data_IF_746236706273
#
_entry.id   IF_746236706273
#
_cell.length_a   1.000
_cell.length_b   1.000
_cell.length_c   1.000
_cell.angle_alpha   90.00
_cell.angle_beta   90.00
_cell.angle_gamma   90.00
#
_symmetry.space_group_name_H-M   'P 1'
#
loop_
_entity.id
_entity.type
_entity.pdbx_description
1 polymer ?
#
# COMPACT_ATOMS: atom_id res chain seq x y z
N UNK A 1 -10.26 5.46 9.04
CA UNK A 1 -12.33 5.02 8.83
C UNK A 1 -12.95 4.90 7.70
N UNK A 2 -12.95 4.21 7.03
CA UNK A 2 -14.06 3.56 5.74
C UNK A 2 -15.19 5.21 6.17
N UNK A 3 -16.10 5.25 4.83
CA UNK A 3 -16.90 6.28 4.33
C UNK A 3 -18.26 6.27 5.71
N UNK A 4 -18.06 5.13 6.34
CA UNK A 4 -19.31 4.90 7.17
C UNK A 4 -18.78 5.59 8.81
N UNK A 5 -17.84 5.76 8.88
CA UNK A 5 -17.06 5.83 10.04
C UNK A 5 -16.63 4.64 10.45
N UNK A 6 -16.49 3.78 10.16
CA UNK A 6 -16.01 2.19 10.90
C UNK A 6 -14.22 2.68 11.19
N UNK A 7 -13.79 2.00 12.19
CA UNK A 7 -12.56 2.35 12.23
C UNK A 7 -11.62 0.55 11.22
N UNK A 8 -10.28 0.95 10.53
CA UNK A 8 -10.22 -0.01 9.51
C UNK A 8 -8.60 -0.01 10.02
N UNK A 9 -7.90 -0.90 10.29
CA UNK A 9 -6.76 -1.21 10.66
C UNK A 9 -6.18 -2.16 9.49
N UNK A 10 -5.53 -1.20 8.61
CA UNK A 10 -4.79 -2.24 7.84
C UNK A 10 -3.40 -2.42 8.11
N UNK A 11 -3.46 -4.11 7.78
CA UNK A 11 -2.10 -4.99 8.65
C UNK A 11 -1.12 -4.73 7.72
N UNK A 12 0.19 -4.43 7.59
CA UNK A 12 1.20 -4.85 6.49
C UNK A 12 2.06 -5.62 7.26
N UNK A 13 3.57 -5.43 6.80
CA UNK A 13 4.97 -6.07 7.02
C UNK A 13 5.19 -7.67 6.58
N UNK A 14 5.36 -8.51 7.15
CA UNK A 14 5.51 -9.88 6.89
C UNK A 14 5.05 -10.84 6.39
N UNK A 15 3.60 -10.74 7.29
CA UNK A 15 2.04 -10.99 7.19
C UNK A 15 2.04 -10.92 5.84
N UNK A 16 2.02 -10.09 5.37
CA UNK A 16 1.85 -9.27 3.67
C UNK A 16 2.61 -9.55 2.76
N UNK A 17 3.99 -9.59 3.33
CA UNK A 17 5.22 -10.44 1.76
C UNK A 17 4.87 -11.51 1.91
N UNK A 18 5.06 -12.28 2.85
CA UNK A 18 4.74 -13.73 2.89
C UNK A 18 3.58 -14.21 2.45
N UNK A 19 2.63 -13.52 2.77
CA UNK A 19 1.21 -13.90 2.04
C UNK A 19 0.88 -13.90 0.79
N UNK A 20 1.77 -13.21 -0.13
CA UNK A 20 1.73 -12.95 -1.31
C UNK A 20 1.59 -14.13 -2.40
N UNK A 21 1.73 -15.98 -1.82
CA UNK A 21 0.85 -16.47 -2.82
C UNK A 21 -0.12 -17.45 -2.03
N UNK A 22 -0.83 -17.15 -0.81
CA UNK A 22 -1.72 -17.51 -0.18
C UNK A 22 -3.37 -16.83 -0.86
N UNK A 23 -3.73 -18.12 -0.72
CA UNK A 23 -5.54 -17.24 -0.66
C UNK A 23 -6.26 -16.12 0.70
N UNK A 24 -7.05 -15.45 0.45
CA UNK A 24 -7.23 -14.47 1.07
C UNK A 24 -8.01 -15.12 2.44
N UNK A 25 -8.59 -16.42 2.09
CA UNK A 25 -8.81 -17.20 3.96
C UNK A 25 -7.69 -17.75 4.53
N UNK A 26 -6.94 -18.04 3.58
CA UNK A 26 -5.38 -18.60 4.40
C UNK A 26 -4.74 -17.63 4.92
N UNK A 27 -4.87 -16.36 4.09
CA UNK A 27 -4.09 -15.45 4.68
C UNK A 27 -4.76 -14.71 6.46
N UNK A 28 -6.23 -14.50 5.80
CA UNK A 28 -7.30 -13.87 7.02
C UNK A 28 -6.61 -15.18 8.48
N UNK A 29 -6.61 -16.16 7.92
CA UNK A 29 -6.32 -17.16 9.21
C UNK A 29 -5.70 -16.62 9.96
N UNK A 30 -4.17 -16.60 9.18
CA UNK A 30 -2.79 -16.51 9.66
C UNK A 30 -2.94 -15.06 10.27
N UNK A 31 -3.74 -14.16 10.05
CA UNK A 31 -3.42 -12.57 10.43
C UNK A 31 -3.91 -12.61 11.56
N UNK A 32 -5.16 -13.64 11.83
CA UNK A 32 -6.34 -13.06 12.89
C UNK A 32 -5.32 -14.11 14.22
N UNK A 33 -4.67 -15.18 13.60
CA UNK A 33 -3.34 -15.98 14.93
C UNK A 33 -2.71 -15.07 15.60
N UNK A 34 -1.86 -14.64 14.38
CA UNK A 34 -0.95 -13.44 14.86
C UNK A 34 -1.04 -12.63 15.77
N UNK A 35 -2.35 -11.88 15.15
CA UNK A 35 -2.91 -10.27 16.18
C UNK A 35 -3.83 -11.18 17.48
N UNK A 36 -4.19 -11.90 17.46
CA UNK A 36 -4.38 -12.47 18.70
C UNK A 36 -2.93 -12.96 19.84
N UNK A 37 -2.05 -13.27 18.98
CA UNK A 37 -0.59 -13.71 19.43
C UNK A 37 -0.62 -12.46 20.10
N UNK A 38 -0.54 -10.88 19.40
CA UNK A 38 0.28 -10.07 19.63
C UNK A 38 -0.53 -8.94 20.29
N UNK A 39 -1.10 -8.84 20.41
CA UNK A 39 -2.80 -7.90 20.94
C UNK A 39 -3.41 -9.10 21.58
N UNK A 40 -3.56 -9.45 22.95
CA UNK A 40 -4.25 -10.80 23.78
C UNK A 40 -5.55 -10.33 24.31
N UNK A 41 -5.28 -8.82 24.62
CA UNK A 41 -6.33 -7.79 25.16
C UNK A 41 -7.56 -7.66 24.63
N UNK A 42 -7.43 -7.38 23.09
CA UNK A 42 -8.54 -7.09 22.12
C UNK A 42 -9.01 -8.09 21.68
N UNK A 43 -10.45 -7.77 21.59
CA UNK A 43 -11.91 -8.77 21.35
C UNK A 43 -11.35 -8.62 19.65
N UNK A 44 -11.84 -9.78 19.11
CA UNK A 44 -11.83 -9.74 17.44
C UNK A 44 -13.02 -10.33 17.51
N UNK A 45 -13.77 -11.22 18.04
CA UNK A 45 -15.33 -11.38 17.52
C UNK A 45 -16.31 -10.82 16.59
N UNK A 46 -16.00 -9.82 17.16
CA UNK A 46 -16.85 -8.86 15.77
C UNK A 46 -16.30 -8.12 14.84
N UNK A 47 -14.97 -8.56 14.33
CA UNK A 47 -14.62 -7.83 13.37
C UNK A 47 -14.27 -8.28 11.72
N UNK A 48 -14.49 -7.41 11.13
CA UNK A 48 -14.36 -8.58 9.87
C UNK A 48 -13.05 -8.11 9.18
N UNK A 49 -12.90 -8.91 8.63
CA UNK A 49 -11.57 -8.91 7.15
C UNK A 49 -11.62 -8.83 5.92
N UNK A 50 -10.66 -8.70 5.56
CA UNK A 50 -10.81 -8.32 3.86
C UNK A 50 -9.18 -8.62 3.61
N UNK A 51 -8.14 -8.90 2.58
CA UNK A 51 -7.36 -8.95 1.91
C UNK A 51 -7.70 -8.29 0.58
N UNK A 52 -6.61 -7.58 0.05
CA UNK A 52 -6.26 -6.63 -1.12
C UNK A 52 -4.81 -7.10 -1.48
N UNK A 53 -4.63 -6.88 -2.95
CA UNK A 53 -3.25 -7.16 -3.60
C UNK A 53 -3.24 -6.26 -4.12
N UNK A 54 -1.76 -6.02 -3.91
CA UNK A 54 -0.90 -4.59 -5.16
C UNK A 54 0.24 -4.99 -5.10
N UNK A 55 0.61 -4.61 -6.10
CA UNK A 55 1.80 -4.40 -6.63
C UNK A 55 2.97 -3.48 -6.42
N UNK A 56 4.20 -3.21 -6.06
CA UNK A 56 5.03 -2.48 -5.55
C UNK A 56 6.32 -2.12 -7.00
N UNK A 57 5.54 -1.19 -7.49
CA UNK A 57 6.72 -0.58 -8.83
C UNK A 57 7.80 0.21 -8.09
N UNK A 58 8.84 -0.80 -8.37
CA UNK A 58 10.29 -0.77 -8.03
C UNK A 58 11.30 -0.90 -9.10
N UNK A 59 12.24 -0.23 -9.46
CA UNK A 59 13.45 0.01 -10.64
C UNK A 59 13.99 -1.26 -10.07
N UNK A 60 13.97 -1.98 -11.49
CA UNK A 60 15.02 -3.11 -11.62
C UNK A 60 15.99 -3.26 -11.51
N UNK A 61 16.89 -3.70 -10.05
CA UNK A 61 18.55 -3.49 -9.47
C UNK A 61 18.86 -5.08 -9.51
N UNK A 62 20.09 -5.11 -10.20
CA UNK A 62 20.83 -6.19 -10.44
C UNK A 62 21.45 -6.63 -8.77
N UNK A 63 21.10 -8.01 -8.65
CA UNK A 63 20.63 -8.57 -7.62
C UNK A 63 19.82 -9.01 -6.08
N UNK A 64 18.89 -8.23 -6.96
CA UNK A 64 17.30 -8.79 -5.88
C UNK A 64 17.18 -7.50 -4.58
N UNK A 65 18.41 -6.99 -4.54
CA UNK A 65 18.09 -6.11 -3.26
C UNK A 65 17.05 -4.93 -3.60
N UNK A 66 15.84 -4.71 -2.94
CA UNK A 66 15.61 -3.67 -2.58
C UNK A 66 16.46 -2.29 -2.61
N UNK A 67 15.91 -0.79 -3.46
CA UNK A 67 16.79 0.56 -3.86
C UNK A 67 16.57 0.62 -1.99
N UNK A 68 17.49 1.41 -2.07
CA UNK A 68 17.32 2.13 -0.67
C UNK A 68 17.23 3.61 -0.90
N UNK A 69 16.52 4.02 -2.14
CA UNK A 69 17.13 5.52 -2.23
C UNK A 69 15.81 5.81 -3.40
N UNK A 70 15.74 6.84 -3.67
CA UNK A 70 14.57 7.08 -4.97
C UNK A 70 16.22 7.05 -6.13
N UNK A 71 15.32 6.99 -7.09
CA UNK A 71 15.62 6.59 -8.80
C UNK A 71 14.94 7.65 -9.52
N UNK A 72 15.92 8.13 -10.62
CA UNK A 72 15.39 9.17 -11.71
C UNK A 72 16.66 9.26 -12.61
N UNK A 73 15.92 9.07 -13.66
CA UNK A 73 16.88 8.50 -14.95
C UNK A 73 16.50 9.48 -15.63
N UNK A 74 17.49 10.44 -16.77
CA UNK A 74 16.87 11.42 -17.86
C UNK A 74 17.35 10.74 -18.81
N UNK A 75 16.39 10.53 -20.02
CA UNK A 75 17.06 10.08 -21.20
C UNK A 75 15.82 11.16 -22.26
N UNK A 76 16.92 11.92 -22.76
CA UNK A 76 16.55 13.58 -23.74
C UNK A 76 16.07 14.42 -22.60
N UNK A 77 14.95 14.43 -23.41
CA UNK A 77 13.72 15.27 -23.05
C UNK A 77 12.84 15.13 -21.76
N UNK A 78 13.09 13.01 -21.63
CA UNK A 78 12.06 12.46 -20.75
C UNK A 78 13.09 12.17 -19.25
N UNK A 79 12.55 12.29 -18.14
CA UNK A 79 12.89 11.70 -16.93
C UNK A 79 11.68 10.31 -16.29
N UNK A 80 12.63 9.56 -16.10
CA UNK A 80 11.68 8.35 -15.84
C UNK A 80 11.97 8.14 -13.88
N UNK A 81 11.15 8.17 -13.24
CA UNK A 81 11.39 8.11 -11.84
C UNK A 81 10.85 7.32 -11.15
N UNK A 82 10.98 6.32 -9.50
CA UNK A 82 10.48 5.99 -8.81
C UNK A 82 11.43 6.62 -7.65
N UNK A 83 9.84 6.76 -6.69
CA UNK A 83 10.46 7.05 -5.00
C UNK A 83 10.62 6.17 -4.20
N UNK A 84 10.64 5.01 -5.01
CA UNK A 84 10.73 3.74 -4.35
C UNK A 84 9.80 3.22 -3.01
N UNK A 85 9.97 4.49 -1.78
CA UNK A 85 8.96 4.60 -0.54
C UNK A 85 8.23 5.64 -0.82
N UNK A 86 7.13 5.82 -0.25
CA UNK A 86 5.77 6.78 -0.12
C UNK A 86 7.02 8.17 0.45
N UNK A 87 7.48 7.62 1.50
CA UNK A 87 8.23 8.84 2.72
C UNK A 87 9.57 9.34 1.82
N UNK A 88 10.05 8.71 0.76
CA UNK A 88 10.83 9.14 0.02
C UNK A 88 10.32 10.15 -1.20
N UNK A 89 9.30 10.69 -1.08
CA UNK A 89 8.74 11.46 -2.56
C UNK A 89 8.96 12.89 -2.28
N UNK A 90 9.90 13.49 -1.03
CA UNK A 90 9.87 15.11 -1.15
C UNK A 90 12.18 14.72 -1.76
N UNK A 91 12.38 13.77 -1.08
CA UNK A 91 13.48 13.42 -1.67
C UNK A 91 13.98 13.67 -3.28
N UNK A 92 12.92 12.69 -4.20
CA UNK A 92 12.56 12.32 -5.40
C UNK A 92 12.36 13.76 -6.33
N UNK A 93 11.60 14.44 -5.76
CA UNK A 93 11.20 15.78 -6.10
C UNK A 93 12.79 16.92 -5.59
N UNK A 94 13.37 16.73 -5.12
CA UNK A 94 15.12 17.37 -4.67
C UNK A 94 15.21 16.68 -6.32
N UNK A 95 15.73 15.70 -6.26
CA UNK A 95 16.46 14.88 -7.57
C UNK A 95 15.79 15.16 -8.44
N UNK A 96 14.58 15.37 -9.08
CA UNK A 96 13.83 15.54 -10.21
C UNK A 96 14.34 17.16 -10.32
N UNK A 97 14.15 18.02 -9.29
CA UNK A 97 14.96 19.37 -9.67
C UNK A 97 16.34 19.90 -9.78
N UNK A 98 17.01 18.66 -9.75
CA UNK A 98 18.67 19.07 -10.14
C UNK A 98 18.52 18.89 -11.13
N UNK A 99 17.96 17.59 -11.99
CA UNK A 99 17.60 17.24 -13.19
C UNK A 99 17.27 17.86 -14.51
N UNK A 100 16.21 19.35 -13.46
CA UNK A 100 15.91 20.16 -14.96
C UNK A 100 16.53 21.34 -15.21
N UNK A 101 16.67 21.30 -16.86
CA UNK A 101 17.28 22.84 -17.10
C UNK A 101 16.63 23.85 -16.47
N UNK A 102 17.71 24.98 -16.53
CA UNK A 102 17.09 26.37 -15.52
C UNK A 102 15.37 26.57 -16.89
N UNK A 103 14.58 27.08 -15.80
CA UNK A 103 13.52 27.72 -16.46
C UNK A 103 13.23 28.70 -17.26
N UNK A 104 12.78 28.23 -18.16
CA UNK A 104 12.46 28.93 -19.47
C UNK A 104 11.28 30.60 -19.85
N UNK A 105 10.23 29.89 -18.97
CA UNK A 105 9.02 30.78 -18.89
C UNK A 105 8.82 30.48 -17.39
N UNK A 106 7.88 31.90 -17.08
CA UNK A 106 7.00 31.74 -16.07
C UNK A 106 5.95 30.97 -15.91
N UNK A 107 5.62 30.82 -14.62
CA UNK A 107 4.30 29.64 -14.76
C UNK A 107 2.83 30.25 -15.12
N UNK A 108 2.61 30.26 -16.13
CA UNK A 108 1.03 30.83 -16.95
C UNK A 108 -0.32 29.79 -16.22
N UNK A 109 -1.31 30.70 -15.85
CA UNK A 109 -2.38 30.02 -15.52
C UNK A 109 -2.72 28.90 -16.54
N UNK A 110 -2.78 27.76 -16.34
CA UNK A 110 -3.35 26.85 -17.19
C UNK A 110 -4.73 26.22 -17.14
N UNK A 111 -5.44 25.93 -17.77
CA UNK A 111 -6.60 25.20 -17.29
C UNK A 111 -6.85 23.76 -17.72
N UNK A 112 -6.67 22.97 -16.65
CA UNK A 112 -6.41 21.53 -17.06
C UNK A 112 -8.13 20.96 -17.50
N UNK A 113 -7.95 20.80 -18.97
CA UNK A 113 -9.17 20.41 -19.83
C UNK A 113 -10.38 19.24 -18.94
N UNK A 114 -9.37 18.16 -18.15
CA UNK A 114 -9.79 17.39 -17.37
C UNK A 114 -8.93 16.92 -16.05
N UNK A 115 -10.02 17.48 -14.70
CA UNK A 115 -9.23 17.43 -13.60
C UNK A 115 -9.62 15.54 -13.17
N UNK A 116 -8.11 14.98 -12.97
CA UNK A 116 -8.55 13.62 -12.28
C UNK A 116 -9.34 13.49 -11.05
N UNK A 117 -10.02 12.31 -10.76
CA UNK A 117 -10.59 12.34 -9.35
C UNK A 117 -9.77 11.66 -8.43
N UNK A 118 -9.89 11.62 -6.85
CA UNK A 118 -9.08 11.35 -5.91
C UNK A 118 -9.31 9.73 -5.83
N UNK A 119 -8.63 9.38 -5.62
CA UNK A 119 -8.28 7.61 -5.50
C UNK A 119 -8.76 7.54 -3.93
N UNK A 120 -9.82 6.32 -3.88
CA UNK A 120 -10.30 5.98 -2.89
C UNK A 120 -9.70 4.72 -1.94
N UNK A 121 -9.48 4.49 -0.83
CA UNK A 121 -8.64 4.02 0.12
C UNK A 121 -9.14 2.06 -0.46
N UNK A 122 -8.09 1.31 -0.63
CA UNK A 122 -8.40 -0.08 -0.85
C UNK A 122 -9.35 -0.33 -0.44
N UNK A 123 -9.43 -0.29 1.29
CA UNK A 123 -10.76 -1.10 1.49
C UNK A 123 -12.33 -0.49 1.34
N UNK A 124 -12.32 0.93 0.43
CA UNK A 124 -13.58 1.01 -0.41
C UNK A 124 -13.70 0.47 -2.02
N UNK A 125 -12.58 0.02 -2.51
CA UNK A 125 -13.03 -0.57 -3.36
C UNK A 125 -13.10 -2.21 -3.51
N UNK A 126 -12.60 -3.31 -4.59
CA UNK A 126 -13.42 -4.11 -4.98
C UNK A 126 -12.83 -5.31 -4.32
N UNK A 127 -13.33 -4.96 -2.64
CA UNK A 127 -12.66 -5.86 -1.64
C UNK A 127 -13.56 -6.84 -0.86
N UNK A 128 -13.30 -8.07 -0.97
CA UNK A 128 -14.75 -9.41 -0.08
C UNK A 128 -14.13 -8.76 1.48
N UNK A 129 -14.91 -8.29 2.18
CA UNK A 129 -15.51 -8.37 3.68
C UNK A 129 -15.72 -9.55 3.92
N UNK A 130 -14.78 -10.66 4.86
CA UNK A 130 -15.60 -11.84 5.92
C UNK A 130 -15.73 -11.75 6.98
N UNK A 131 -17.00 -12.01 7.16
CA UNK A 131 -16.99 -12.11 8.99
C UNK A 131 -16.30 -12.42 9.58
N UNK A 132 -16.47 -12.03 11.12
CA UNK A 132 -15.14 -12.85 11.80
C UNK A 132 -15.39 -14.68 11.77
N UNK A 133 -14.11 -15.05 11.89
CA UNK A 133 -14.33 -16.81 11.59
C UNK A 133 -15.13 -17.29 13.13
N UNK A 134 -15.96 -18.28 13.00
CA UNK A 134 -16.76 -18.35 14.07
C UNK A 134 -15.58 -19.35 15.12
N UNK A 135 -15.78 -18.88 16.36
CA UNK A 135 -14.92 -19.35 17.69
C UNK A 135 -15.09 -20.66 17.36
N UNK A 136 -14.46 -21.25 17.26
CA UNK A 136 -13.65 -22.62 17.38
C UNK A 136 -14.24 -23.00 18.73
N UNK A 137 -15.18 -23.58 18.53
CA UNK A 137 -15.75 -24.42 19.47
C UNK A 137 -15.24 -25.33 20.45
N UNK A 138 -15.46 -26.01 21.68
CA UNK A 138 -14.71 -26.92 22.33
C UNK A 138 -14.41 -28.13 22.10
N UNK A 139 -12.69 -28.33 21.20
CA UNK A 139 -13.01 -29.71 21.15
C UNK A 139 -13.66 -30.94 21.98
N UNK A 140 -14.67 -31.76 21.27
CA UNK A 140 -15.43 -32.47 22.11
C UNK A 140 -14.23 -33.54 22.50
N UNK A 141 -14.31 -33.77 23.50
CA UNK A 141 -13.20 -34.63 24.55
C UNK A 141 -14.16 -36.17 24.28
#
# INVERSE_FOLDING_TARGET
>A
HDADGRTVWQVGGQLAEEGVSMTPEALIARGITELRGILPGVDFADVEWATYRVDRAEPAVDGRRRPEDVVADAHGPVIVAWPTKLALAPRLADQLIDLLPPARAEAGEFDWPHRPAVARPPWEDDVTWYPAAPSAGPACT
#
